data_IF_654551063356
#
_entry.id   IF_654551063356
#
_cell.length_a   1.000
_cell.length_b   1.000
_cell.length_c   1.000
_cell.angle_alpha   90.00
_cell.angle_beta   90.00
_cell.angle_gamma   90.00
#
_symmetry.space_group_name_H-M   'P 1'
#
loop_
_entity.id
_entity.type
_entity.pdbx_description
1 polymer ?
#
# COMPACT_ATOMS: atom_id res chain seq x y z
N UNK A 1 -34.22 4.09 -6.58
CA UNK A 1 -33.36 5.15 -6.33
C UNK A 1 -32.35 3.73 -5.43
N UNK A 2 -31.17 3.70 -6.01
CA UNK A 2 -30.14 2.51 -6.10
C UNK A 2 -30.14 2.79 -4.43
N UNK A 3 -30.07 1.74 -3.71
CA UNK A 3 -29.67 2.08 -2.27
C UNK A 3 -27.46 1.26 -1.99
N UNK A 4 -27.14 1.99 -1.72
CA UNK A 4 -25.75 1.13 -1.88
C UNK A 4 -25.17 1.32 -0.17
N UNK A 5 -24.38 0.48 0.24
CA UNK A 5 -24.08 0.15 1.13
C UNK A 5 -22.40 0.19 1.41
N UNK A 6 -22.04 1.12 1.85
CA UNK A 6 -20.15 1.20 1.75
C UNK A 6 -19.81 0.99 3.37
N UNK A 7 -18.85 -0.44 3.28
CA UNK A 7 -17.99 -0.92 4.65
C UNK A 7 -16.71 -0.47 4.35
N UNK A 8 -16.38 0.81 5.81
CA UNK A 8 -15.02 1.40 5.39
C UNK A 8 -14.92 2.81 4.25
N UNK A 9 -14.96 3.73 5.71
CA UNK A 9 -14.61 4.86 5.01
C UNK A 9 -13.08 5.33 4.47
N UNK A 10 -12.02 4.42 4.13
CA UNK A 10 -10.64 5.30 3.60
C UNK A 10 -11.12 5.64 2.03
N UNK A 11 -10.16 5.59 1.68
CA UNK A 11 -9.35 6.24 0.19
C UNK A 11 -10.73 5.80 -0.97
N UNK A 12 -10.68 4.24 -0.69
CA UNK A 12 -11.19 3.69 -1.86
C UNK A 12 -13.16 3.61 -1.17
N UNK A 13 -13.20 3.43 -0.29
CA UNK A 13 -14.78 3.74 0.26
C UNK A 13 -15.43 5.09 -0.17
N UNK A 14 -14.24 6.39 0.24
CA UNK A 14 -15.08 7.51 -0.15
C UNK A 14 -14.73 8.31 -1.26
N UNK A 15 -13.99 7.53 -2.65
CA UNK A 15 -14.28 7.83 -3.99
C UNK A 15 -15.48 7.09 -4.35
N UNK A 16 -15.58 5.67 -4.03
CA UNK A 16 -16.49 4.76 -4.44
C UNK A 16 -17.61 5.53 -3.80
N UNK A 17 -18.34 6.05 -2.59
CA UNK A 17 -19.73 6.69 -1.76
C UNK A 17 -20.02 7.56 -3.28
N UNK A 18 -18.50 9.01 -3.08
CA UNK A 18 -18.98 9.73 -3.81
C UNK A 18 -19.22 9.54 -5.25
N UNK A 19 -18.84 8.75 -5.88
CA UNK A 19 -18.98 8.02 -7.35
C UNK A 19 -20.66 7.58 -7.64
N UNK A 20 -21.06 7.18 -6.22
CA UNK A 20 -22.28 5.93 -6.17
C UNK A 20 -23.28 7.40 -6.03
N UNK A 21 -23.21 7.92 -5.57
CA UNK A 21 -24.14 9.47 -4.83
C UNK A 21 -24.28 10.46 -6.10
N UNK A 22 -22.72 10.33 -6.91
CA UNK A 22 -23.20 11.13 -8.08
C UNK A 22 -24.01 10.58 -9.59
N UNK A 23 -24.17 9.57 -9.19
CA UNK A 23 -24.94 8.52 -9.95
C UNK A 23 -26.17 8.25 -9.71
N UNK A 24 -26.67 9.04 -8.93
CA UNK A 24 -28.02 9.35 -7.96
C UNK A 24 -28.47 7.74 -6.98
N UNK A 25 -27.43 7.54 -6.78
CA UNK A 25 -27.90 6.29 -5.59
C UNK A 25 -27.79 6.79 -3.93
N UNK A 26 -28.88 6.48 -3.47
CA UNK A 26 -28.94 6.69 -1.98
C UNK A 26 -27.83 5.57 -1.48
N UNK A 27 -26.76 6.75 -0.45
CA UNK A 27 -24.82 5.72 -0.06
C UNK A 27 -25.23 6.14 1.33
N UNK A 28 -25.07 4.99 2.10
CA UNK A 28 -24.42 5.06 3.46
C UNK A 28 -23.03 4.77 3.73
N UNK A 29 -22.28 5.33 4.19
CA UNK A 29 -21.05 4.93 4.72
C UNK A 29 -20.82 4.30 6.29
N UNK A 30 -20.23 2.77 6.32
CA UNK A 30 -20.12 2.67 8.04
C UNK A 30 -18.51 3.02 8.21
N UNK A 31 -18.09 3.39 8.80
CA UNK A 31 -16.61 3.90 9.60
C UNK A 31 -16.55 3.48 10.76
N UNK A 32 -15.41 1.93 10.97
CA UNK A 32 -15.21 1.67 12.78
C UNK A 32 -14.63 2.86 12.88
N UNK A 33 -13.79 3.78 12.70
CA UNK A 33 -13.11 4.72 13.79
C UNK A 33 -14.05 6.22 13.68
N UNK A 34 -13.69 6.75 14.64
CA UNK A 34 -14.20 8.14 14.70
C UNK A 34 -14.41 9.44 13.90
N UNK A 35 -13.43 9.11 12.42
CA UNK A 35 -13.58 9.54 11.37
C UNK A 35 -12.77 9.04 10.13
N UNK A 36 -13.01 9.41 9.06
CA UNK A 36 -13.00 8.99 7.80
C UNK A 36 -11.46 8.96 7.39
N UNK A 37 -10.75 7.97 6.72
CA UNK A 37 -9.32 8.57 6.08
C UNK A 37 -8.37 8.43 6.90
N UNK A 38 -8.56 7.98 8.30
CA UNK A 38 -7.68 8.10 9.09
C UNK A 38 -6.24 7.81 8.52
N UNK A 39 -5.62 6.43 7.83
CA UNK A 39 -4.94 6.12 6.97
C UNK A 39 -4.38 7.12 5.70
N UNK A 40 -5.33 7.96 5.01
CA UNK A 40 -5.12 8.78 4.50
C UNK A 40 -4.03 9.59 4.59
N UNK A 41 -4.14 10.20 5.75
CA UNK A 41 -3.04 11.12 6.28
C UNK A 41 -1.51 10.59 6.56
N UNK A 42 -1.35 9.16 7.11
CA UNK A 42 -0.24 8.84 7.19
C UNK A 42 0.28 8.80 5.73
N UNK A 43 -0.27 8.51 4.49
CA UNK A 43 0.43 7.91 2.99
C UNK A 43 1.43 9.43 2.93
N UNK A 44 2.06 8.81 1.81
CA UNK A 44 3.23 9.73 1.29
C UNK A 44 3.91 10.67 2.42
N UNK A 45 4.01 10.26 3.55
CA UNK A 45 4.83 11.01 4.38
C UNK A 45 3.93 11.79 4.98
N UNK A 46 2.39 12.15 5.25
CA UNK A 46 1.84 13.28 5.15
C UNK A 46 1.22 14.14 4.30
N UNK A 47 2.07 13.80 3.00
CA UNK A 47 1.49 14.48 1.68
C UNK A 47 0.57 13.68 0.81
N UNK A 48 -0.02 13.26 0.64
CA UNK A 48 -0.58 12.02 0.24
C UNK A 48 0.08 12.00 -1.02
N UNK A 49 0.67 10.52 -1.46
CA UNK A 49 1.03 10.65 -3.03
C UNK A 49 -0.04 9.79 -3.29
N UNK A 50 -1.19 10.79 -4.17
CA UNK A 50 -2.54 10.19 -4.39
C UNK A 50 -2.52 8.98 -6.04
N UNK A 51 -1.19 9.53 -6.97
CA UNK A 51 -1.53 8.42 -8.08
C UNK A 51 0.22 8.73 -8.36
N UNK A 52 0.22 7.89 -9.63
CA UNK A 52 1.77 8.16 -10.53
C UNK A 52 1.21 7.89 -11.63
N UNK A 53 2.26 8.78 -12.60
CA UNK A 53 2.08 8.94 -13.78
C UNK A 53 2.66 7.29 -14.55
N UNK A 54 3.34 6.88 -14.19
CA UNK A 54 3.84 5.58 -14.33
C UNK A 54 2.91 4.55 -14.25
N UNK A 55 2.43 4.01 -14.78
CA UNK A 55 1.32 2.70 -14.88
C UNK A 55 1.10 1.53 -16.12
N UNK A 56 1.50 0.34 -15.36
CA UNK A 56 1.72 -0.69 -16.64
C UNK A 56 1.29 -1.68 -15.35
N UNK A 57 1.34 -3.19 -16.34
CA UNK A 57 0.89 -4.08 -15.55
C UNK A 57 1.97 -4.56 -14.53
N UNK A 58 3.42 -4.45 -14.54
CA UNK A 58 4.31 -4.45 -13.76
C UNK A 58 4.25 -4.12 -12.54
N UNK A 59 3.31 -2.31 -12.64
CA UNK A 59 3.62 -1.91 -11.31
C UNK A 59 2.51 -2.25 -10.37
N UNK A 60 1.52 -3.39 -10.49
CA UNK A 60 0.50 -4.48 -9.93
C UNK A 60 0.48 -5.63 -9.62
N UNK A 61 0.39 -6.22 -8.08
CA UNK A 61 0.93 -7.56 -8.02
C UNK A 61 -0.68 -8.34 -8.12
N UNK A 62 -0.65 -9.27 -8.44
CA UNK A 62 -1.70 -10.20 -8.49
C UNK A 62 -1.21 -12.12 -8.78
N UNK A 63 -2.11 -12.77 -7.99
CA UNK A 63 -2.03 -14.29 -8.44
C UNK A 63 -2.49 -14.33 -10.18
N UNK A 64 -3.43 -13.66 -10.64
CA UNK A 64 -3.78 -13.17 -11.81
C UNK A 64 -3.44 -11.91 -12.87
N UNK A 65 -2.45 -12.39 -12.97
CA UNK A 65 -1.26 -11.38 -14.17
C UNK A 65 -2.59 -10.57 -15.06
N UNK A 66 -2.12 -9.75 -15.13
CA UNK A 66 -2.42 -8.20 -15.59
C UNK A 66 -3.95 -7.85 -15.14
N UNK A 67 -4.47 -8.48 -14.66
CA UNK A 67 -6.09 -8.60 -14.18
C UNK A 67 -6.23 -7.18 -13.53
N UNK A 68 -5.14 -6.62 -12.32
CA UNK A 68 -5.32 -5.32 -11.98
C UNK A 68 -5.36 -3.77 -12.91
N UNK A 69 -4.16 -4.20 -13.65
CA UNK A 69 -4.04 -3.46 -15.14
C UNK A 69 -5.06 -3.34 -15.94
N UNK A 70 -5.81 -4.21 -15.74
CA UNK A 70 -7.29 -4.31 -17.07
C UNK A 70 -8.58 -3.41 -16.20
N UNK A 71 -8.36 -3.38 -15.27
CA UNK A 71 -9.08 -2.36 -13.55
C UNK A 71 -9.08 -1.37 -14.20
N UNK A 72 -7.04 -0.94 -13.70
CA UNK A 72 -6.46 0.03 -13.40
C UNK A 72 -6.87 1.28 -14.79
N UNK A 73 -6.25 0.41 -15.90
CA UNK A 73 -5.96 1.39 -16.98
C UNK A 73 -7.92 1.87 -17.46
N UNK A 74 -9.22 1.47 -16.80
CA UNK A 74 -10.02 2.06 -17.38
C UNK A 74 -10.40 3.40 -16.69
N UNK A 75 -9.59 3.70 -15.32
CA UNK A 75 -9.18 4.68 -14.19
C UNK A 75 -8.01 5.10 -14.07
N UNK A 76 -7.02 5.22 -15.31
CA UNK A 76 -5.60 5.74 -15.23
C UNK A 76 -5.77 7.05 -14.09
N UNK A 77 -3.98 7.30 -14.20
CA UNK A 77 -3.51 8.33 -13.45
C UNK A 77 -4.33 9.59 -14.19
N UNK A 78 -4.50 10.10 -15.34
CA UNK A 78 -5.50 11.25 -16.18
C UNK A 78 -6.15 11.38 -15.28
N UNK A 79 -7.70 10.50 -15.75
CA UNK A 79 -8.81 10.51 -14.89
C UNK A 79 -9.06 10.36 -13.58
N UNK A 80 -7.32 9.81 -12.97
CA UNK A 80 -7.57 10.31 -11.67
C UNK A 80 -7.15 11.80 -10.83
N UNK A 81 -6.07 12.15 -11.37
CA UNK A 81 -5.86 13.73 -11.58
C UNK A 81 -7.30 14.66 -11.79
N UNK A 82 -8.04 14.34 -12.78
CA UNK A 82 -8.91 15.21 -13.40
C UNK A 82 -10.18 14.86 -12.27
N UNK A 83 -10.34 13.95 -11.35
CA UNK A 83 -11.27 13.55 -10.85
C UNK A 83 -11.08 14.43 -9.32
N UNK A 84 -10.00 14.30 -9.07
CA UNK A 84 -9.26 15.42 -8.13
C UNK A 84 -9.51 16.79 -7.84
N UNK A 85 -8.99 16.76 -8.97
CA UNK A 85 -9.18 18.78 -9.57
C UNK A 85 -10.93 18.63 -9.39
N UNK A 86 -11.88 17.77 -9.87
CA UNK A 86 -13.30 18.37 -9.65
C UNK A 86 -13.79 18.66 -8.23
N UNK A 87 -13.04 17.64 -7.23
CA UNK A 87 -13.18 18.03 -5.94
C UNK A 87 -12.48 19.39 -4.68
N UNK A 88 -11.72 20.05 -5.79
CA UNK A 88 -11.11 21.30 -5.68
C UNK A 88 -9.44 20.96 -5.48
N UNK A 89 -8.89 19.70 -5.62
CA UNK A 89 -7.31 19.34 -5.07
C UNK A 89 -6.59 19.46 -6.54
N UNK A 90 -5.83 20.89 -6.78
CA UNK A 90 -4.96 20.69 -7.77
C UNK A 90 -3.75 20.16 -7.49
N UNK A 91 -2.61 19.32 -8.39
CA UNK A 91 -1.55 18.32 -8.84
C UNK A 91 -0.37 19.13 -8.45
N UNK A 92 0.79 18.84 -7.98
CA UNK A 92 2.18 18.77 -8.36
C UNK A 92 2.65 17.32 -8.63
N UNK A 93 3.24 17.28 -9.72
CA UNK A 93 3.71 16.08 -10.25
C UNK A 93 5.37 16.36 -9.38
N UNK A 94 5.98 15.30 -9.18
CA UNK A 94 7.57 15.06 -8.21
C UNK A 94 8.16 13.44 -8.98
N UNK A 95 8.43 13.58 -10.27
CA UNK A 95 9.27 12.71 -10.79
C UNK A 95 8.46 11.48 -11.32
N UNK A 96 6.93 11.74 -11.51
CA UNK A 96 6.06 11.03 -12.10
C UNK A 96 4.69 10.70 -10.94
N UNK A 97 5.53 11.07 -9.59
CA UNK A 97 4.64 10.76 -8.14
C UNK A 97 3.69 12.39 -8.33
N UNK A 98 2.30 12.27 -7.80
CA UNK A 98 1.27 13.19 -8.06
C UNK A 98 0.92 13.07 -6.87
N UNK A 99 1.29 14.41 -6.07
CA UNK A 99 0.47 14.88 -4.69
C UNK A 99 -0.27 16.28 -4.96
N UNK A 100 -1.28 16.29 -3.61
CA UNK A 100 -1.77 17.52 -3.83
C UNK A 100 -0.63 18.54 -3.92
N UNK A 101 -1.12 19.82 -4.68
CA UNK A 101 -0.12 21.11 -4.35
C UNK A 101 0.27 21.79 -3.27
N UNK A 102 -1.12 21.97 -2.49
CA UNK A 102 -0.65 22.09 -0.67
C UNK A 102 0.64 21.55 -0.17
N UNK A 103 0.79 20.23 -0.32
CA UNK A 103 1.88 18.71 0.04
C UNK A 103 1.35 18.40 1.28
N UNK A 104 -0.11 18.67 1.51
CA UNK A 104 -0.90 18.25 2.50
C UNK A 104 -2.01 16.97 2.66
N UNK A 105 -1.57 15.61 3.12
CA UNK A 105 -2.74 14.73 2.88
C UNK A 105 -4.48 14.85 3.88
N UNK A 106 -4.10 15.85 4.32
CA UNK A 106 -4.98 16.94 5.01
C UNK A 106 -6.51 17.56 4.16
N UNK A 107 -5.49 18.13 2.56
CA UNK A 107 -6.52 18.77 2.24
C UNK A 107 -6.97 17.83 1.22
N UNK A 108 -6.45 16.75 0.93
CA UNK A 108 -7.50 15.51 0.16
C UNK A 108 -8.46 15.00 1.08
N UNK A 109 -8.13 14.82 1.85
CA UNK A 109 -9.09 14.41 3.52
C UNK A 109 -10.41 15.11 3.33
N UNK A 110 -9.91 16.18 3.74
CA UNK A 110 -10.85 17.63 4.06
C UNK A 110 -11.83 17.57 2.48
N UNK A 111 -10.86 17.35 1.37
CA UNK A 111 -11.79 17.62 -0.30
C UNK A 111 -12.76 16.49 -0.19
N UNK A 112 -12.47 15.14 0.23
CA UNK A 112 -13.32 14.14 0.24
C UNK A 112 -14.26 14.04 1.12
N UNK A 113 -14.21 14.82 2.24
CA UNK A 113 -15.20 14.81 3.39
C UNK A 113 -16.25 15.89 2.55
N UNK A 114 -15.65 16.47 2.11
CA UNK A 114 -16.80 17.82 1.93
C UNK A 114 -17.18 17.59 0.92
N UNK A 115 -17.03 16.62 -0.20
CA UNK A 115 -17.57 16.02 -1.26
C UNK A 115 -18.51 15.27 -0.50
N UNK A 116 -18.54 14.52 0.33
CA UNK A 116 -19.36 13.39 0.96
C UNK A 116 -20.48 14.37 1.26
N UNK A 117 -20.26 15.58 2.27
CA UNK A 117 -21.53 16.37 2.50
C UNK A 117 -22.29 16.83 2.00
N UNK A 118 -21.25 17.80 0.83
CA UNK A 118 -22.36 18.50 -0.55
C UNK A 118 -23.13 17.16 -0.89
N UNK A 119 -22.55 16.07 -1.02
CA UNK A 119 -23.47 15.16 -1.53
C UNK A 119 -24.36 14.54 -0.85
N UNK A 120 -24.80 14.89 0.33
CA UNK A 120 -25.55 14.45 1.59
C UNK A 120 -25.59 13.15 1.92
N UNK A 121 -24.06 12.51 1.73
CA UNK A 121 -24.10 10.82 2.01
C UNK A 121 -24.23 10.69 3.05
N UNK A 122 -25.23 9.79 3.61
CA UNK A 122 -25.07 9.63 5.24
C UNK A 122 -24.08 8.68 5.49
N UNK A 123 -23.10 8.87 6.95
CA UNK A 123 -22.01 8.57 7.24
C UNK A 123 -21.88 8.23 8.87
N UNK A 124 -21.94 6.22 9.62
CA UNK A 124 -21.53 6.62 10.77
C UNK A 124 -20.56 6.59 11.19
N UNK A 125 -19.71 6.94 11.88
CA UNK A 125 -18.26 6.72 12.30
C UNK A 125 -18.25 5.97 13.74
N UNK A 126 -17.47 5.54 14.10
CA UNK A 126 -17.40 4.77 15.18
C UNK A 126 -18.55 3.47 15.18
N UNK A 127 -18.62 2.81 14.15
CA UNK A 127 -19.69 1.71 14.22
C UNK A 127 -18.88 0.44 13.25
N UNK A 128 -18.75 -0.56 14.20
CA UNK A 128 -17.94 -1.63 13.60
C UNK A 128 -18.83 -2.95 12.85
N UNK A 129 -18.77 -2.86 11.95
CA UNK A 129 -19.19 -3.97 11.05
C UNK A 129 -18.64 -5.47 11.73
N UNK A 130 -19.44 -6.09 12.15
CA UNK A 130 -19.58 -7.47 12.26
C UNK A 130 -19.50 -8.24 11.64
N UNK A 131 -20.67 -8.38 10.73
CA UNK A 131 -21.25 -9.51 10.12
C UNK A 131 -21.73 -9.08 8.78
N UNK A 132 -21.93 -9.66 7.99
CA UNK A 132 -22.77 -8.93 6.51
C UNK A 132 -22.70 -10.76 5.52
N UNK A 133 -23.77 -10.51 5.42
CA UNK A 133 -24.31 -12.15 4.61
C UNK A 133 -25.88 -11.46 3.74
N UNK A 134 -25.54 -12.50 2.59
CA UNK A 134 -26.80 -12.22 1.37
C UNK A 134 -27.70 -12.69 2.30
N UNK A 135 -29.05 -11.67 1.96
CA UNK A 135 -30.13 -11.51 2.62
C UNK A 135 -31.38 -12.36 0.71
N UNK A 136 -31.37 -13.71 1.22
CA UNK A 136 -31.90 -14.21 -0.02
C UNK A 136 -33.54 -13.76 -0.07
N UNK A 137 -34.06 -13.29 1.14
CA UNK A 137 -35.44 -13.10 0.61
C UNK A 137 -35.87 -11.81 -0.33
N UNK A 138 -35.08 -10.51 0.53
CA UNK A 138 -35.27 -9.44 -0.27
C UNK A 138 -34.09 -8.96 -1.27
N UNK A 139 -33.30 -10.13 -1.84
CA UNK A 139 -32.50 -10.07 -2.41
C UNK A 139 -31.17 -8.41 -2.93
N UNK A 140 -30.58 -8.96 -1.46
CA UNK A 140 -29.88 -7.69 -1.20
C UNK A 140 -28.87 -8.28 0.06
N UNK A 141 -28.44 -7.65 0.65
CA UNK A 141 -27.64 -7.73 1.87
C UNK A 141 -28.08 -7.19 3.36
N UNK A 142 -27.74 -8.19 4.50
CA UNK A 142 -28.01 -7.82 6.06
C UNK A 142 -26.59 -7.36 6.59
N UNK A 143 -26.51 -6.62 7.03
CA UNK A 143 -25.04 -5.87 7.22
C UNK A 143 -25.63 -5.59 8.49
N UNK A 144 -24.55 -6.19 9.84
CA UNK A 144 -25.12 -6.14 11.30
C UNK A 144 -23.62 -5.09 11.74
N UNK A 145 -23.87 -4.29 12.48
CA UNK A 145 -22.93 -3.98 13.34
C UNK A 145 -23.08 -4.04 14.80
N UNK A 146 -21.90 -3.39 15.56
CA UNK A 146 -22.02 -2.95 17.17
C UNK A 146 -23.24 -2.35 17.85
N UNK A 147 -24.11 -1.74 16.70
CA UNK A 147 -25.13 -0.63 17.18
C UNK A 147 -26.71 -1.20 16.83
N UNK A 148 -26.72 -1.43 15.20
CA UNK A 148 -27.69 -1.41 14.85
C UNK A 148 -27.82 -2.51 13.26
N UNK A 149 -28.51 -3.04 12.73
CA UNK A 149 -28.87 -3.77 11.08
C UNK A 149 -29.60 -3.02 10.00
N UNK A 150 -28.96 -3.44 9.22
CA UNK A 150 -28.82 -1.98 7.54
C UNK A 150 -29.33 -3.16 6.71
N UNK A 151 -29.72 -2.89 5.89
CA UNK A 151 -30.26 -3.54 4.53
C UNK A 151 -29.79 -2.34 3.36
N UNK A 152 -29.16 -2.96 2.41
CA UNK A 152 -28.99 -2.82 1.09
C UNK A 152 -28.68 -3.60 -0.09
N UNK A 153 -29.67 -2.90 -1.16
CA UNK A 153 -29.43 -4.20 -2.58
C UNK A 153 -27.99 -4.34 -3.07
N UNK A 154 -26.85 -2.93 -2.59
CA UNK A 154 -25.98 -3.13 -3.31
C UNK A 154 -24.39 -2.96 -1.91
N UNK A 155 -23.52 -3.72 -1.86
CA UNK A 155 -22.87 -3.62 -1.01
C UNK A 155 -21.24 -3.52 -1.47
N UNK A 156 -20.33 -2.52 -0.73
CA UNK A 156 -19.32 -2.44 -1.60
C UNK A 156 -18.02 -2.58 -0.13
N UNK A 157 -17.10 -3.62 -0.04
CA UNK A 157 -16.30 -3.52 0.89
C UNK A 157 -15.12 -3.07 0.58
N UNK A 158 -14.85 -1.91 1.28
CA UNK A 158 -13.56 -0.95 1.12
C UNK A 158 -12.68 -0.58 2.44
N UNK A 159 -12.71 -1.90 3.44
CA UNK A 159 -11.59 -1.80 4.45
C UNK A 159 -10.82 -2.00 4.82
N UNK A 160 -10.22 -2.51 3.82
CA UNK A 160 -8.63 -2.23 3.35
C UNK A 160 -8.14 -3.77 3.86
N UNK A 161 -7.04 -3.53 3.58
CA UNK A 161 -5.32 -4.37 3.97
C UNK A 161 -5.47 -5.12 5.90
N UNK A 162 -4.22 -5.39 6.43
CA UNK A 162 -3.83 -5.85 7.58
C UNK A 162 -2.68 -4.76 8.04
N UNK A 163 -2.36 -3.78 7.48
CA UNK A 163 -1.25 -3.04 7.50
C UNK A 163 -1.99 -1.90 8.25
N UNK A 164 -1.12 -1.10 9.39
CA UNK A 164 -1.83 -0.40 10.02
C UNK A 164 -2.95 -0.47 10.77
N UNK A 165 -2.80 -1.89 11.63
CA UNK A 165 -4.32 -1.33 12.65
C UNK A 165 -4.83 -0.48 13.28
N UNK A 166 -3.65 0.23 13.93
CA UNK A 166 -4.00 1.34 14.30
C UNK A 166 -5.06 2.34 13.84
N UNK A 167 -4.68 2.49 12.34
CA UNK A 167 -5.90 3.21 11.61
C UNK A 167 -7.06 2.66 10.86
N UNK A 168 -7.54 1.13 11.83
CA UNK A 168 -8.55 0.40 11.28
C UNK A 168 -8.63 -0.69 10.53
N UNK A 169 -7.86 -1.02 9.73
CA UNK A 169 -7.19 -1.39 8.89
C UNK A 169 -6.61 -3.02 9.30
N UNK A 170 -7.41 -3.90 9.64
CA UNK A 170 -7.35 -5.31 10.49
C UNK A 170 -7.43 -6.51 9.93
N UNK A 171 -7.93 -6.60 8.81
CA UNK A 171 -8.53 -7.70 7.70
C UNK A 171 -10.09 -7.90 7.94
N UNK A 172 -10.84 -6.98 8.54
CA UNK A 172 -12.23 -7.68 8.49
C UNK A 172 -12.67 -8.06 7.42
N UNK A 173 -12.54 -7.44 6.27
CA UNK A 173 -13.40 -7.35 4.73
C UNK A 173 -12.83 -9.05 4.64
N UNK A 174 -11.24 -9.53 4.52
CA UNK A 174 -10.94 -10.73 4.33
C UNK A 174 -12.37 -11.74 4.91
N UNK A 175 -12.56 -11.67 6.14
CA UNK A 175 -14.03 -12.67 6.93
C UNK A 175 -14.99 -12.42 5.73
N UNK A 176 -15.65 -10.94 5.45
CA UNK A 176 -16.76 -10.75 4.48
C UNK A 176 -16.27 -11.60 3.52
N UNK A 177 -15.57 -11.58 3.01
CA UNK A 177 -15.43 -11.86 1.21
C UNK A 177 -15.60 -13.50 1.76
N UNK A 178 -14.64 -14.49 2.45
CA UNK A 178 -15.17 -15.58 2.91
C UNK A 178 -16.47 -16.10 3.07
N UNK A 179 -16.94 -15.28 4.17
CA UNK A 179 -18.36 -15.79 4.13
C UNK A 179 -19.25 -15.51 2.80
N UNK A 180 -18.82 -14.77 2.21
CA UNK A 180 -19.62 -14.57 0.33
C UNK A 180 -19.09 -15.92 -0.36
N UNK A 181 -18.12 -16.79 0.21
CA UNK A 181 -17.51 -17.85 -0.83
C UNK A 181 -16.34 -17.75 -1.44
N UNK A 182 -15.76 -16.63 -0.99
CA UNK A 182 -14.46 -15.94 -1.96
C UNK A 182 -13.34 -16.51 -1.50
N UNK A 183 -12.67 -16.90 -2.64
CA UNK A 183 -11.07 -17.67 -2.14
C UNK A 183 -10.25 -16.35 -1.87
N UNK A 184 -9.24 -16.69 -0.38
CA UNK A 184 -8.87 -15.64 0.07
C UNK A 184 -7.22 -16.14 -0.81
N UNK A 185 -6.44 -15.37 -1.02
CA UNK A 185 -5.13 -15.53 -1.34
C UNK A 185 -4.56 -14.69 0.16
N UNK A 186 -3.33 -15.41 0.77
CA UNK A 186 -3.16 -15.55 2.41
C UNK A 186 -2.32 -13.84 2.44
N UNK A 187 -2.98 -13.19 2.92
CA UNK A 187 -2.43 -11.52 2.93
C UNK A 187 -1.22 -11.42 3.82
N UNK A 188 0.48 -11.44 3.25
CA UNK A 188 1.61 -11.56 3.54
C UNK A 188 1.92 -9.95 4.02
N UNK A 189 2.96 -9.86 4.48
CA UNK A 189 4.06 -7.62 4.91
C UNK A 189 4.51 -8.19 3.45
N UNK A 190 4.08 -6.44 3.10
CA UNK A 190 5.27 -5.88 1.60
C UNK A 190 5.58 -4.32 1.90
N UNK A 191 6.30 -4.13 1.48
CA UNK A 191 6.69 -2.43 1.81
C UNK A 191 7.21 -2.42 2.81
N UNK A 192 7.92 -3.06 3.98
CA UNK A 192 8.36 -3.24 4.89
C UNK A 192 9.82 -3.89 4.97
N UNK A 193 10.47 -3.40 6.60
CA UNK A 193 12.12 -3.62 6.41
C UNK A 193 12.22 -5.38 6.20
N UNK A 194 13.43 -6.02 6.75
CA UNK A 194 13.65 -7.18 6.82
C UNK A 194 14.66 -7.63 7.56
N UNK A 195 13.78 -8.33 8.56
CA UNK A 195 15.20 -8.53 10.00
C UNK A 195 15.87 -9.72 9.68
N UNK A 196 17.01 -9.46 9.87
CA UNK A 196 18.28 -10.61 9.49
C UNK A 196 18.72 -11.64 10.50
N UNK A 197 19.56 -12.33 10.23
CA UNK A 197 19.33 -13.37 11.41
C UNK A 197 20.86 -12.96 11.63
N UNK A 198 21.17 -12.63 13.06
CA UNK A 198 22.28 -12.79 14.06
C UNK A 198 22.29 -11.47 15.04
N UNK A 199 23.62 -11.00 15.47
CA UNK A 199 23.90 -9.98 16.22
C UNK A 199 24.23 -8.96 15.18
N UNK A 200 25.03 -8.92 14.46
CA UNK A 200 26.01 -8.27 13.97
C UNK A 200 25.41 -6.84 13.52
N UNK A 201 23.98 -6.58 13.39
CA UNK A 201 23.01 -5.76 13.10
C UNK A 201 23.26 -4.52 14.01
N UNK A 202 23.67 -4.16 15.27
CA UNK A 202 23.76 -3.65 16.18
C UNK A 202 25.02 -2.41 15.98
N UNK A 203 25.86 -3.31 15.22
CA UNK A 203 26.98 -2.61 14.49
C UNK A 203 27.07 -1.61 13.64
N UNK A 204 26.19 -1.58 12.77
CA UNK A 204 25.84 -0.96 11.87
C UNK A 204 24.65 -0.28 12.13
N UNK A 205 23.94 -0.15 12.85
CA UNK A 205 22.94 0.78 13.09
C UNK A 205 22.58 1.76 12.98
N UNK A 206 21.94 2.78 12.00
CA UNK A 206 21.94 4.09 11.74
C UNK A 206 23.00 4.09 10.37
N UNK A 207 23.28 3.66 9.81
CA UNK A 207 24.22 4.12 8.63
C UNK A 207 23.29 3.26 7.69
N UNK A 208 23.12 4.65 6.44
CA UNK A 208 22.71 5.07 5.40
C UNK A 208 23.85 4.51 4.65
N UNK A 209 23.51 3.57 3.76
CA UNK A 209 24.50 3.40 2.16
C UNK A 209 23.46 3.52 1.29
N UNK A 210 24.37 4.44 -0.01
CA UNK A 210 23.68 4.01 -1.44
C UNK A 210 24.14 2.48 -2.19
N UNK A 211 23.06 1.95 -2.74
CA UNK A 211 23.85 0.56 -3.10
C UNK A 211 22.93 -0.16 -3.66
N UNK A 212 22.83 -1.41 -4.06
CA UNK A 212 21.80 -2.46 -4.47
C UNK A 212 21.93 -3.68 -3.17
N UNK A 213 20.27 -3.91 -3.41
CA UNK A 213 20.68 -5.17 -2.59
C UNK A 213 19.40 -6.12 -3.42
N UNK A 214 20.23 -7.63 -3.55
CA UNK A 214 19.50 -8.70 -4.52
C UNK A 214 19.31 -9.81 -3.42
N UNK A 215 18.44 -10.18 -3.65
CA UNK A 215 17.54 -10.91 -3.05
C UNK A 215 17.44 -12.45 -3.81
N UNK A 216 18.06 -13.59 -2.86
CA UNK A 216 18.12 -14.93 -3.72
C UNK A 216 17.18 -15.99 -2.69
N UNK A 217 16.65 -16.48 -3.54
CA UNK A 217 16.07 -18.08 -2.83
C UNK A 217 16.91 -19.04 -2.54
N UNK A 218 16.78 -20.31 -1.53
CA UNK A 218 17.52 -21.35 -0.59
C UNK A 218 18.50 -22.17 -2.15
N UNK A 219 17.77 -21.80 -3.53
CA UNK A 219 18.80 -22.91 -4.39
C UNK A 219 19.58 -21.57 -4.88
N UNK A 220 19.99 -20.44 -4.99
CA UNK A 220 20.57 -19.04 -5.46
C UNK A 220 20.20 -18.59 -6.67
N UNK A 221 19.20 -18.57 -6.36
CA UNK A 221 18.34 -17.95 -7.75
C UNK A 221 18.25 -16.76 -7.60
N UNK A 222 18.34 -15.78 -8.23
CA UNK A 222 17.89 -14.14 -8.05
C UNK A 222 16.55 -13.96 -7.71
N UNK A 223 15.81 -13.42 -7.05
CA UNK A 223 14.24 -13.16 -6.74
C UNK A 223 13.66 -11.78 -7.36
N UNK A 224 14.51 -11.14 -6.90
CA UNK A 224 14.64 -9.65 -7.02
C UNK A 224 15.92 -8.90 -6.86
N UNK A 225 16.31 -7.37 -7.10
CA UNK A 225 17.23 -6.46 -7.28
C UNK A 225 16.66 -5.18 -7.29
N UNK A 226 17.14 -3.97 -6.37
CA UNK A 226 17.00 -3.00 -6.43
C UNK A 226 18.06 -1.95 -5.77
N UNK A 227 17.85 -0.82 -6.55
CA UNK A 227 19.17 0.10 -6.32
C UNK A 227 18.50 1.14 -5.36
N UNK A 228 19.06 1.77 -4.34
CA UNK A 228 19.15 3.44 -4.09
C UNK A 228 19.56 3.38 -2.77
N UNK A 229 18.67 4.21 -1.92
CA UNK A 229 19.20 4.13 0.05
C UNK A 229 18.79 3.19 0.78
N UNK A 230 19.65 2.68 1.58
CA UNK A 230 19.71 1.29 2.27
C UNK A 230 20.07 1.69 3.69
N UNK A 231 19.13 1.29 4.40
CA UNK A 231 19.00 1.97 5.78
C UNK A 231 19.35 0.83 6.31
N UNK A 232 20.71 0.56 7.39
CA UNK A 232 21.08 -0.48 8.37
C UNK A 232 20.32 -0.08 9.43
N UNK A 233 19.44 -0.88 10.42
CA UNK A 233 18.87 -1.07 11.59
C UNK A 233 19.26 -1.80 12.28
N UNK A 234 19.25 -1.78 13.92
CA UNK A 234 19.60 -2.65 14.89
C UNK A 234 18.92 -3.83 14.54
N UNK A 235 17.83 -4.58 14.08
CA UNK A 235 17.39 -5.76 13.67
C UNK A 235 17.28 -6.47 12.18
N UNK A 236 18.06 -5.42 11.45
CA UNK A 236 18.33 -5.77 10.03
C UNK A 236 18.67 -4.49 8.91
N UNK A 237 17.34 -4.79 7.73
CA UNK A 237 17.90 -3.48 6.46
C UNK A 237 16.58 -3.07 6.51
N UNK A 238 16.35 -1.63 5.93
CA UNK A 238 15.19 -0.55 5.29
C UNK A 238 15.68 0.06 4.32
N UNK A 239 14.76 0.86 3.67
CA UNK A 239 14.96 1.73 2.75
C UNK A 239 14.26 1.14 1.79
N UNK A 240 13.71 1.94 0.66
CA UNK A 240 13.02 1.53 -0.31
C UNK A 240 13.35 0.47 -0.99
N UNK A 241 14.54 0.07 -1.49
CA UNK A 241 14.92 -0.61 -2.30
C UNK A 241 14.54 -2.14 -1.61
N UNK A 242 14.81 -2.37 -0.41
CA UNK A 242 14.20 -3.10 0.86
C UNK A 242 12.71 -3.46 0.62
N UNK A 243 12.06 -2.63 0.86
CA UNK A 243 10.43 -2.51 0.69
C UNK A 243 10.12 -3.31 -0.59
N UNK A 244 10.66 -2.72 -1.84
CA UNK A 244 10.25 -3.62 -3.20
C UNK A 244 10.81 -5.16 -2.95
N UNK A 245 12.15 -5.18 -2.26
CA UNK A 245 12.09 -6.99 -2.16
C UNK A 245 11.44 -7.73 -1.02
N UNK A 246 11.01 -6.72 -0.33
CA UNK A 246 10.29 -7.67 0.63
C UNK A 246 9.18 -8.62 0.69
N UNK A 247 8.24 -8.17 -0.10
CA UNK A 247 7.14 -9.02 -0.45
C UNK A 247 7.98 -10.52 -1.11
N UNK A 248 8.52 -10.62 -1.62
CA UNK A 248 9.56 -11.84 -2.38
C UNK A 248 9.95 -12.43 -1.19
N UNK A 249 10.51 -12.03 0.09
CA UNK A 249 11.26 -12.82 0.96
C UNK A 249 9.83 -13.60 1.87
N UNK A 250 8.76 -12.36 1.90
CA UNK A 250 7.61 -13.13 2.84
C UNK A 250 7.24 -14.53 2.23
N UNK A 251 6.71 -14.53 0.29
CA UNK A 251 6.24 -15.28 -0.14
C UNK A 251 7.30 -16.68 -0.03
N UNK A 252 8.75 -16.78 -0.17
CA UNK A 252 9.41 -17.50 0.39
C UNK A 252 9.44 -18.14 1.67
N UNK A 253 9.34 -17.01 2.63
CA UNK A 253 8.94 -17.48 4.14
C UNK A 253 7.93 -18.10 4.69
N UNK A 254 7.24 -17.88 3.89
CA UNK A 254 5.70 -18.70 4.52
C UNK A 254 5.80 -19.89 3.81
N UNK A 255 6.60 -20.59 2.44
CA UNK A 255 6.70 -21.93 2.48
C UNK A 255 7.11 -22.41 3.58
N UNK A 256 8.39 -21.64 4.12
CA UNK A 256 9.57 -22.34 5.01
C UNK A 256 10.81 -22.71 4.56
N UNK A 257 10.87 -21.83 3.49
CA UNK A 257 12.47 -21.71 2.38
C UNK A 257 12.96 -20.71 3.56
N UNK A 258 14.08 -20.87 2.97
CA UNK A 258 15.34 -19.42 3.65
C UNK A 258 15.78 -18.93 2.09
N UNK A 259 15.99 -17.42 2.38
CA UNK A 259 16.24 -16.66 1.92
C UNK A 259 17.20 -15.52 1.85
N UNK A 260 18.67 -15.21 1.02
CA UNK A 260 19.41 -14.56 1.32
C UNK A 260 19.73 -13.57 0.57
N UNK A 261 20.50 -12.43 1.34
CA UNK A 261 20.25 -11.02 0.65
C UNK A 261 21.87 -10.91 0.69
N UNK A 262 21.96 -9.87 -0.82
CA UNK A 262 23.77 -9.89 -0.98
C UNK A 262 23.31 -7.83 -0.64
N UNK A 263 24.44 -7.26 -0.36
CA UNK A 263 24.71 -6.13 -0.20
C UNK A 263 25.53 -5.65 -0.93
N UNK A 264 25.39 -4.91 -2.02
CA UNK A 264 26.33 -4.26 -3.06
C UNK A 264 26.58 -2.93 -2.73
N UNK A 265 27.17 -2.11 -2.01
CA UNK A 265 27.67 -0.81 -1.16
C UNK A 265 28.47 -0.35 -2.89
N UNK A 266 28.61 -0.71 -3.70
CA UNK A 266 29.85 0.03 -4.42
C UNK A 266 29.22 -0.54 -6.50
N UNK A 267 28.12 -0.72 -6.53
CA UNK A 267 27.29 -1.29 -7.77
C UNK A 267 27.46 -0.99 -8.63
N UNK A 268 28.11 0.22 -8.89
CA UNK A 268 28.73 0.97 -9.94
C UNK A 268 30.08 0.63 -10.58
N UNK A 269 30.68 -0.11 -9.50
CA UNK A 269 32.20 0.09 -9.44
C UNK A 269 32.11 -1.80 -10.02
N UNK A 270 32.66 -2.80 -11.38
CA UNK A 270 33.53 -4.05 -10.83
C UNK A 270 34.31 -4.10 -9.68
N UNK A 271 34.17 -5.24 -9.22
CA UNK A 271 34.83 -6.74 -8.08
C UNK A 271 36.33 -5.88 -8.80
N UNK A 272 36.92 -7.03 -9.85
CA UNK A 272 37.85 -6.68 -10.36
C UNK A 272 39.05 -5.24 -10.71
N UNK A 273 38.05 -3.93 -10.39
CA UNK A 273 38.55 -2.53 -10.39
C UNK A 273 38.80 -2.25 -9.24
N UNK A 274 37.67 -2.95 -7.91
CA UNK A 274 38.23 -2.09 -6.61
C UNK A 274 39.14 -2.81 -6.10
N UNK A 275 39.33 -4.38 -6.23
CA UNK A 275 40.59 -5.30 -6.20
C UNK A 275 42.03 -4.37 -6.96
N UNK A 276 41.82 -4.10 -7.69
CA UNK A 276 43.05 -3.44 -8.26
C UNK A 276 43.59 -1.93 -7.65
N UNK A 277 42.72 -1.23 -7.80
CA UNK A 277 42.40 0.00 -7.31
C UNK A 277 42.79 0.12 -6.02
N UNK A 278 42.60 -0.90 -4.87
CA UNK A 278 42.87 -1.17 -3.61
C UNK A 278 44.54 -1.71 -3.48
N UNK A 279 44.55 -2.73 -4.64
CA UNK A 279 46.52 -2.93 -4.50
C UNK A 279 47.63 -2.12 -5.25
N UNK A 280 46.65 -1.10 -5.57
CA UNK A 280 47.64 0.06 -6.52
C UNK A 280 47.57 1.18 -4.97
N UNK A 281 46.85 1.58 -4.56
CA UNK A 281 46.91 2.32 -3.28
C UNK A 281 47.78 1.74 -1.92
N UNK A 282 47.22 0.70 -1.80
CA UNK A 282 48.49 -0.23 -1.02
C UNK A 282 49.81 0.00 -1.06
N UNK A 283 49.96 -0.59 -2.59
CA UNK A 283 51.49 -0.06 -2.62
C UNK A 283 52.60 1.16 -3.07
N UNK A 284 51.50 1.84 -2.91
CA UNK A 284 51.66 3.56 -3.22
C UNK A 284 52.52 4.18 -1.54
N UNK A 285 51.18 3.83 -0.51
CA UNK A 285 51.44 4.07 0.64
C UNK A 285 52.39 3.23 1.65
N UNK A 286 52.91 1.78 1.09
CA UNK A 286 53.30 1.16 1.55
C UNK A 286 55.48 1.56 1.36
N UNK A 287 55.27 1.82 0.13
CA UNK A 287 56.18 3.01 -0.72
C UNK A 287 57.30 4.24 0.72
N UNK A 288 55.85 4.75 1.46
CA UNK A 288 56.17 6.40 2.31
C UNK A 288 56.01 5.87 3.33
N UNK A 289 55.65 4.78 3.78
CA UNK A 289 56.45 4.29 5.29
C UNK A 289 57.45 3.62 5.52
#
# INVERSE_FOLDING_TARGET
MTEVLVIGGGASGMAAAITAARHGAKVLVLEKKNSLGKKLLATGNGKCNFTNQVQHAKCYHSRQEDYPWKVIQRFGWRESVAWFEEIGILSRDRNGYVYPASGQAASVLHALQREIERLQIEVHTEEAVQKAVRNFRQKGFLVTTDRAEYFAENLIISTGGMASPAHGSTGDGYEFAKEFGHHLVPPLPALTSLVLEGSFCKMWSGVRVQGMVSLFDETGHLLRKDSGEIQMTAYGISGIPVFQLSRFAAWELKKGRKVTLCLDSMPEYKKEWLVNEFLKWKRQNEQQS
#
